data_IF_422010928616
#
_entry.id   IF_422010928616
#
_cell.length_a   1.000
_cell.length_b   1.000
_cell.length_c   1.000
_cell.angle_alpha   90.00
_cell.angle_beta   90.00
_cell.angle_gamma   90.00
#
_symmetry.space_group_name_H-M   'P 1'
#
loop_
_entity.id
_entity.type
_entity.pdbx_description
1 polymer ?
#
# COMPACT_ATOMS: atom_id res chain seq x y z
N UNK A 1 1.98 -12.82 16.59
CA UNK A 1 1.59 -10.94 16.05
C UNK A 1 1.02 -10.72 15.19
N UNK A 2 -0.05 -10.26 14.70
CA UNK A 2 -0.50 -10.17 13.41
C UNK A 2 0.18 -9.23 12.75
N UNK A 3 1.15 -9.68 11.46
CA UNK A 3 1.40 -8.67 10.32
C UNK A 3 0.41 -7.88 9.62
N UNK A 4 -0.27 -7.32 9.83
CA UNK A 4 -1.42 -6.94 8.77
C UNK A 4 -1.05 -5.50 8.48
N UNK A 5 -0.71 -5.35 7.48
CA UNK A 5 -0.83 -3.56 6.90
C UNK A 5 -2.20 -2.99 7.04
N UNK A 6 -2.09 -2.03 7.44
CA UNK A 6 -3.33 -1.24 8.11
C UNK A 6 -3.52 0.14 6.77
N UNK A 7 -4.44 0.26 6.19
CA UNK A 7 -4.45 2.21 5.55
C UNK A 7 -3.71 2.84 6.24
N UNK A 8 -3.54 3.17 7.91
CA UNK A 8 -2.70 4.07 8.50
C UNK A 8 -1.45 3.47 7.82
N UNK A 9 -0.50 2.30 7.95
CA UNK A 9 0.24 2.13 7.28
C UNK A 9 0.84 2.61 6.11
N UNK A 10 -0.45 2.27 4.98
CA UNK A 10 -0.30 2.61 3.83
C UNK A 10 -0.38 4.39 3.46
N UNK A 11 -1.32 4.72 4.35
CA UNK A 11 -0.84 6.53 4.53
C UNK A 11 0.54 7.02 4.48
N UNK A 12 0.94 6.48 5.90
CA UNK A 12 2.33 6.78 6.08
C UNK A 12 3.38 6.39 4.81
N UNK A 13 3.05 5.35 4.15
CA UNK A 13 4.12 4.90 3.07
C UNK A 13 3.90 5.85 2.02
N UNK A 14 2.50 6.27 1.55
CA UNK A 14 2.31 7.11 0.33
C UNK A 14 3.04 8.72 0.88
N UNK A 15 2.93 8.41 2.29
CA UNK A 15 4.13 9.93 2.73
C UNK A 15 5.70 10.03 2.25
N UNK A 16 6.07 8.83 2.89
CA UNK A 16 7.25 8.42 2.52
C UNK A 16 8.03 7.92 0.94
N UNK A 17 6.97 6.95 0.38
CA UNK A 17 7.44 6.42 -0.56
C UNK A 17 7.07 7.43 -2.05
N UNK A 18 6.10 8.25 -2.03
CA UNK A 18 5.64 9.25 -3.19
C UNK A 18 5.64 10.32 -2.86
N UNK A 19 6.03 11.06 -1.15
CA UNK A 19 5.60 12.41 -0.87
C UNK A 19 4.10 12.54 -0.57
N UNK A 20 3.27 11.86 -0.84
CA UNK A 20 1.53 12.57 -0.49
C UNK A 20 0.86 12.38 0.61
N UNK A 21 0.49 13.12 0.93
CA UNK A 21 -0.16 12.72 2.74
C UNK A 21 -1.50 12.14 2.18
N UNK A 22 -2.18 11.42 2.23
CA UNK A 22 -3.38 11.39 2.12
C UNK A 22 -3.64 10.82 3.61
N UNK A 23 -4.81 11.41 4.12
CA UNK A 23 -5.87 10.93 4.96
C UNK A 23 -6.33 9.57 5.56
N UNK A 24 -5.57 8.58 6.56
CA UNK A 24 -6.18 7.62 6.43
C UNK A 24 -7.78 6.97 6.63
N UNK A 25 -8.33 8.05 7.03
CA UNK A 25 -9.75 8.16 7.69
C UNK A 25 -10.69 8.49 6.33
N UNK A 26 -10.26 9.24 5.31
CA UNK A 26 -10.80 9.51 3.95
C UNK A 26 -10.95 8.04 3.18
N UNK A 27 -9.22 7.44 2.95
CA UNK A 27 -8.78 6.02 2.28
C UNK A 27 -9.77 5.41 3.19
N UNK A 28 -9.97 4.98 4.31
CA UNK A 28 -10.64 3.92 4.92
C UNK A 28 -12.40 4.23 4.33
N UNK A 29 -12.60 5.80 4.62
CA UNK A 29 -14.41 5.97 3.51
C UNK A 29 -14.34 5.47 2.18
N UNK A 30 -13.18 5.62 1.66
CA UNK A 30 -13.23 5.29 0.02
C UNK A 30 -11.91 4.29 -0.24
N UNK A 31 -12.21 3.05 0.21
CA UNK A 31 -11.44 2.02 0.01
C UNK A 31 -11.21 1.66 -1.61
N UNK A 32 -12.18 1.76 -2.67
CA UNK A 32 -12.53 1.45 -3.98
C UNK A 32 -11.54 2.72 -4.49
N UNK A 33 -11.59 4.45 -3.73
CA UNK A 33 -10.88 5.08 -4.59
C UNK A 33 -9.47 4.53 -5.55
N UNK A 34 -9.33 5.19 -6.71
CA UNK A 34 -7.76 4.87 -7.51
C UNK A 34 -7.06 5.59 -6.71
N UNK A 35 -5.76 5.00 -6.17
CA UNK A 35 -4.38 5.85 -6.29
C UNK A 35 -4.71 7.54 -6.84
N UNK A 36 -4.15 7.36 -7.99
CA UNK A 36 -4.32 7.91 -8.99
C UNK A 36 -5.25 9.64 -8.69
N UNK A 37 -6.57 9.07 -7.88
CA UNK A 37 -7.44 10.66 -7.55
C UNK A 37 -6.66 10.86 -6.19
N UNK A 38 -5.74 10.20 -5.62
CA UNK A 38 -4.99 10.84 -4.34
C UNK A 38 -3.96 11.58 -5.18
N UNK A 39 -3.28 11.72 -5.95
CA UNK A 39 -1.88 11.96 -6.71
C UNK A 39 -1.07 11.21 -6.59
N UNK A 40 -1.22 9.94 -6.44
CA UNK A 40 -0.06 8.85 -6.52
C UNK A 40 -0.63 8.50 -7.39
N UNK A 41 0.96 8.79 -8.25
CA UNK A 41 1.28 7.85 -9.37
C UNK A 41 1.93 6.58 -9.84
N UNK A 42 1.81 5.96 -10.65
CA UNK A 42 2.82 4.45 -10.85
C UNK A 42 3.73 4.61 -10.40
N UNK A 43 4.75 5.63 -10.47
CA UNK A 43 6.18 5.76 -9.82
C UNK A 43 5.92 5.72 -7.91
N UNK A 44 5.08 6.86 -7.56
CA UNK A 44 4.65 6.47 -6.35
C UNK A 44 4.52 5.09 -5.58
N UNK A 45 3.98 4.92 -6.60
CA UNK A 45 3.01 3.37 -6.44
C UNK A 45 4.45 2.05 -6.00
N UNK A 46 5.33 2.28 -6.91
CA UNK A 46 6.48 1.73 -7.12
C UNK A 46 7.43 1.85 -5.70
N UNK A 47 7.26 3.40 -5.70
CA UNK A 47 8.22 3.91 -3.92
C UNK A 47 7.77 3.27 -3.02
N UNK A 48 6.43 2.72 -2.90
CA UNK A 48 5.84 2.57 -1.64
C UNK A 48 6.04 0.82 -1.49
N UNK A 49 5.93 0.27 -2.61
CA UNK A 49 6.22 -1.06 -2.98
C UNK A 49 7.80 -1.33 -2.30
N UNK A 50 8.50 -0.51 -3.25
CA UNK A 50 9.85 -0.76 -2.60
C UNK A 50 10.39 -0.84 -1.33
N UNK A 51 9.58 0.73 -0.64
CA UNK A 51 9.68 0.31 0.62
C UNK A 51 9.20 -0.38 1.65
N UNK A 52 7.90 -0.99 1.35
CA UNK A 52 7.55 -2.04 1.43
C UNK A 52 8.52 -3.59 1.78
N UNK A 53 8.95 -3.37 0.52
CA UNK A 53 9.93 -4.55 0.56
C UNK A 53 11.27 -4.66 1.31
N UNK A 54 11.70 -3.49 1.70
CA UNK A 54 12.96 -2.92 2.48
C UNK A 54 12.44 -3.28 4.22
N UNK A 55 11.43 -2.79 4.45
CA UNK A 55 10.81 -2.95 5.92
C UNK A 55 10.25 -4.67 6.00
N UNK A 56 9.85 -5.13 5.49
CA UNK A 56 9.43 -6.53 5.80
C UNK A 56 10.64 -7.14 6.01
N UNK A 57 11.65 -6.70 4.44
CA UNK A 57 12.82 -8.00 4.43
C UNK A 57 12.40 -8.88 2.86
N UNK A 58 11.49 -8.80 2.59
CA UNK A 58 10.83 -9.44 1.72
C UNK A 58 10.47 -9.40 0.22
N UNK A 59 10.17 -9.76 -0.77
CA UNK A 59 9.84 -9.42 -1.99
C UNK A 59 8.59 -9.13 -2.21
N UNK A 60 7.60 -8.20 -2.20
CA UNK A 60 5.94 -8.00 -2.80
C UNK A 60 5.72 -8.87 -4.11
N UNK A 61 4.92 -9.49 -3.79
CA UNK A 61 4.33 -10.35 -4.99
C UNK A 61 3.67 -9.03 -6.49
N UNK A 62 4.64 -9.40 -7.66
CA UNK A 62 4.12 -8.64 -8.89
C UNK A 62 2.97 -7.85 -9.54
N UNK A 63 1.93 -8.06 -8.82
CA UNK A 63 1.07 -7.52 -8.82
C UNK A 63 0.47 -6.24 -7.48
N UNK A 64 1.33 -6.30 -6.81
CA UNK A 64 1.05 -5.05 -6.16
C UNK A 64 1.16 -3.95 -6.11
N UNK A 65 2.09 -3.52 -7.56
CA UNK A 65 2.78 -1.94 -8.70
C UNK A 65 1.43 -2.04 -9.43
N UNK A 66 0.56 -3.00 -9.74
CA UNK A 66 -0.56 -3.44 -10.35
C UNK A 66 -1.83 -3.07 -9.44
N UNK A 67 -1.76 -2.66 -8.17
CA UNK A 67 -2.93 -2.63 -7.58
C UNK A 67 -3.53 -1.22 -7.26
N UNK A 68 -4.93 -0.65 -8.38
CA UNK A 68 -5.33 0.53 -8.45
C UNK A 68 -5.67 1.50 -7.16
N UNK A 69 -6.34 0.39 -6.77
CA UNK A 69 -7.13 0.83 -4.92
C UNK A 69 -5.89 0.31 -3.60
N UNK A 70 -6.58 1.37 -2.80
CA UNK A 70 -6.19 0.79 -1.06
C UNK A 70 -6.55 -0.46 -1.01
N UNK A 71 -7.74 -0.90 -1.45
CA UNK A 71 -8.40 -2.27 -0.74
C UNK A 71 -7.83 -3.55 -1.74
N UNK A 72 -7.54 -2.98 -2.90
CA UNK A 72 -6.71 -4.44 -3.86
C UNK A 72 -5.33 -4.53 -3.09
N UNK A 73 -4.74 -3.28 -2.99
CA UNK A 73 -3.36 -3.46 -2.11
C UNK A 73 -2.83 -3.68 -0.60
N UNK A 74 -4.37 -3.55 0.21
CA UNK A 74 -3.89 -4.34 1.49
C UNK A 74 -4.57 -5.53 0.52
N UNK A 75 -5.55 -6.03 0.87
CA UNK A 75 -5.96 -7.17 0.47
C UNK A 75 -4.48 -8.33 -0.16
N UNK A 76 -3.93 -8.05 -1.31
CA UNK A 76 -2.95 -8.58 -1.51
C UNK A 76 -1.83 -8.70 -0.80
N UNK A 77 -1.49 -7.45 -0.01
CA UNK A 77 -0.23 -7.56 0.68
C UNK A 77 -0.73 -8.56 2.33
N UNK A 78 -1.52 -7.83 2.27
CA UNK A 78 -1.99 -9.00 3.63
C UNK A 78 -2.61 -10.31 3.57
N UNK A 79 -2.79 -10.69 2.91
CA UNK A 79 -2.85 -12.60 2.08
C UNK A 79 -1.11 -12.99 1.90
N UNK A 80 -0.17 -11.99 1.27
CA UNK A 80 0.86 -12.25 1.08
C UNK A 80 1.51 -12.50 2.37
N UNK A 81 1.52 -11.74 3.36
CA UNK A 81 2.04 -11.88 4.81
C UNK A 81 1.43 -12.73 5.71
N UNK A 82 0.11 -13.20 5.36
CA UNK A 82 -0.38 -14.16 6.37
C UNK A 82 -0.32 -15.45 5.76
N UNK A 83 -0.02 -15.93 4.01
CA UNK A 83 0.66 -16.84 3.38
C UNK A 83 1.71 -16.67 3.66
N UNK A 84 2.85 -16.36 4.10
CA UNK A 84 4.19 -16.25 4.75
C UNK A 84 4.60 -16.40 5.92
N UNK A 85 3.32 -16.90 6.87
CA UNK A 85 3.42 -17.49 8.31
C UNK A 85 3.35 -18.78 8.83
#
# INVERSE_FOLDING_TARGET
>A
MTENLTVDELAALMKKGAGITVDPDEMEQRPDTPFEVYGLDSLGLLGIVGELENRYGRPLPPDADRCKTPREFLDLVNTSLMAGA
#
